data_IF_480209597391
#
_entry.id   IF_480209597391
#
_cell.length_a   1.000
_cell.length_b   1.000
_cell.length_c   1.000
_cell.angle_alpha   90.00
_cell.angle_beta   90.00
_cell.angle_gamma   90.00
#
_symmetry.space_group_name_H-M   'P 1'
#
loop_
_entity.id
_entity.type
_entity.pdbx_description
1 polymer ?
#
# COMPACT_ATOMS: atom_id res chain seq x y z
N UNK A 1 -16.55 11.56 5.12
CA UNK A 1 -16.52 12.09 3.17
C UNK A 1 -16.21 10.44 2.22
N UNK A 2 -17.12 9.67 2.01
CA UNK A 2 -17.01 8.28 1.64
C UNK A 2 -17.10 8.47 -0.13
N UNK A 3 -15.86 8.47 -0.51
CA UNK A 3 -15.22 8.20 -2.34
C UNK A 3 -15.56 6.96 -2.43
N UNK A 4 -16.81 7.17 -3.96
CA UNK A 4 -16.58 5.92 -4.36
C UNK A 4 -15.92 5.65 -5.89
N UNK A 5 -14.96 4.93 -5.79
CA UNK A 5 -14.33 4.87 -7.13
C UNK A 5 -15.13 4.53 -8.14
N UNK A 6 -15.85 4.91 -9.34
CA UNK A 6 -16.13 4.76 -10.50
C UNK A 6 -15.40 3.71 -11.14
N UNK A 7 -15.31 2.97 -11.71
CA UNK A 7 -15.04 1.75 -12.96
C UNK A 7 -15.69 2.13 -14.06
N UNK A 8 -14.72 3.14 -15.41
CA UNK A 8 -15.60 2.89 -16.66
C UNK A 8 -15.18 2.04 -17.77
N UNK A 9 -16.41 1.53 -17.80
CA UNK A 9 -16.29 0.33 -19.01
C UNK A 9 -16.08 1.21 -20.26
N UNK A 10 -14.92 0.45 -20.89
CA UNK A 10 -14.98 0.91 -22.67
C UNK A 10 -16.52 0.04 -23.43
N UNK A 11 -17.19 0.45 -24.02
CA UNK A 11 -17.63 -0.51 -24.82
C UNK A 11 -17.16 -0.17 -26.13
N UNK A 12 -17.00 -1.46 -26.94
CA UNK A 12 -16.16 -1.61 -27.97
C UNK A 12 -17.12 -1.89 -29.14
N UNK A 13 -17.76 -1.78 -30.61
CA UNK A 13 -19.09 -1.80 -30.86
C UNK A 13 -19.01 -3.24 -31.98
N UNK A 14 -19.44 -3.56 -32.32
CA UNK A 14 -20.38 -4.62 -33.69
C UNK A 14 -20.10 -4.07 -34.45
N UNK A 15 -19.02 -4.89 -35.47
CA UNK A 15 -18.93 -4.98 -36.93
C UNK A 15 -18.93 -6.35 -37.61
N UNK A 16 -20.43 -6.47 -38.25
CA UNK A 16 -20.29 -7.85 -38.68
C UNK A 16 -20.08 -8.01 -40.66
N UNK A 17 -19.31 -9.10 -40.84
CA UNK A 17 -18.93 -9.16 -42.15
C UNK A 17 -18.98 -10.81 -42.44
N UNK A 18 -19.74 -10.98 -43.62
CA UNK A 18 -20.37 -12.44 -44.04
C UNK A 18 -19.08 -12.71 -44.76
N UNK A 19 -19.49 -14.65 -45.15
CA UNK A 19 -18.86 -15.03 -46.25
C UNK A 19 -17.76 -15.02 -47.33
N UNK A 20 -17.18 -16.42 -47.08
CA UNK A 20 -17.55 -17.53 -47.53
C UNK A 20 -16.21 -18.40 -47.60
N UNK A 21 -16.05 -19.55 -47.66
CA UNK A 21 -14.74 -20.47 -47.69
C UNK A 21 -14.68 -21.57 -47.26
N UNK A 22 -15.27 -23.09 -47.49
CA UNK A 22 -15.21 -24.34 -48.03
C UNK A 22 -13.60 -24.94 -47.96
N UNK A 23 -12.91 -25.66 -47.06
CA UNK A 23 -12.40 -26.68 -47.39
C UNK A 23 -12.08 -27.77 -46.17
N UNK A 24 -12.93 -28.91 -46.94
CA UNK A 24 -13.11 -30.39 -45.88
C UNK A 24 -11.58 -31.01 -45.53
N UNK A 25 -10.82 -31.03 -44.30
CA UNK A 25 -10.06 -31.53 -43.64
C UNK A 25 -10.94 -32.68 -42.97
N UNK A 26 -10.68 -33.91 -43.54
CA UNK A 26 -11.09 -35.23 -43.21
C UNK A 26 -10.47 -35.30 -42.01
N UNK A 27 -10.92 -35.51 -40.49
CA UNK A 27 -10.12 -35.47 -38.88
C UNK A 27 -10.67 -37.00 -38.99
N UNK A 28 -9.54 -38.00 -39.26
CA UNK A 28 -9.73 -39.93 -38.44
C UNK A 28 -10.64 -39.76 -37.12
N UNK A 29 -11.84 -40.19 -36.58
CA UNK A 29 -11.82 -40.37 -35.09
C UNK A 29 -11.88 -41.53 -34.52
N UNK A 30 -10.45 -41.20 -33.66
CA UNK A 30 -10.14 -42.53 -33.04
C UNK A 30 -11.09 -42.59 -31.84
N UNK A 31 -11.76 -43.27 -31.69
CA UNK A 31 -12.58 -44.17 -30.07
C UNK A 31 -11.95 -44.42 -29.57
N UNK A 32 -11.34 -43.58 -28.39
CA UNK A 32 -11.05 -43.87 -27.30
C UNK A 32 -12.54 -44.41 -26.47
N UNK A 33 -12.20 -46.12 -25.91
CA UNK A 33 -13.09 -46.27 -25.01
C UNK A 33 -13.00 -45.30 -23.64
N UNK A 34 -14.07 -45.67 -22.70
CA UNK A 34 -13.80 -44.61 -21.34
C UNK A 34 -13.09 -45.80 -20.50
N UNK A 35 -12.04 -45.72 -20.36
CA UNK A 35 -11.20 -46.05 -19.37
C UNK A 35 -12.32 -46.46 -18.11
N UNK A 36 -12.18 -47.26 -17.27
CA UNK A 36 -13.46 -47.41 -16.20
C UNK A 36 -12.90 -46.73 -15.17
N UNK A 37 -13.66 -45.74 -14.27
CA UNK A 37 -13.54 -44.63 -12.99
C UNK A 37 -12.66 -45.57 -12.36
N UNK A 38 -11.47 -44.70 -11.86
CA UNK A 38 -10.76 -45.46 -10.68
C UNK A 38 -11.29 -44.91 -9.11
N UNK A 39 -11.57 -45.43 -8.24
CA UNK A 39 -12.06 -44.63 -6.82
C UNK A 39 -11.80 -43.51 -6.56
N UNK A 40 -12.65 -42.88 -6.17
CA UNK A 40 -13.30 -41.62 -6.11
C UNK A 40 -11.58 -40.30 -5.65
N UNK A 41 -11.06 -39.58 -6.57
CA UNK A 41 -9.59 -39.53 -6.32
C UNK A 41 -10.39 -37.77 -5.52
N UNK A 42 -9.96 -37.56 -4.10
CA UNK A 42 -9.86 -36.12 -3.31
C UNK A 42 -9.16 -35.26 -3.95
N UNK A 43 -9.94 -33.90 -4.10
CA UNK A 43 -8.96 -32.56 -4.20
C UNK A 43 -8.85 -31.49 -3.32
N UNK A 44 -8.02 -30.98 -3.36
CA UNK A 44 -8.10 -29.62 -2.44
C UNK A 44 -7.65 -28.19 -2.84
N UNK A 45 -8.60 -27.23 -2.28
CA UNK A 45 -8.43 -25.60 -2.42
C UNK A 45 -8.74 -25.40 -1.09
N UNK A 46 -8.05 -23.98 -0.89
CA UNK A 46 -8.87 -22.82 -0.19
C UNK A 46 -8.38 -21.73 -0.62
N UNK A 47 -9.32 -20.52 -0.33
CA UNK A 47 -8.90 -19.13 -0.49
C UNK A 47 -8.48 -18.29 1.02
N UNK A 48 -7.39 -18.38 1.07
CA UNK A 48 -7.06 -16.82 2.33
C UNK A 48 -7.99 -16.03 1.78
N UNK A 49 -9.15 -15.97 1.75
CA UNK A 49 -10.09 -15.00 1.62
C UNK A 49 -9.48 -13.38 2.30
N UNK A 50 -8.47 -12.67 2.08
CA UNK A 50 -8.18 -11.63 3.25
C UNK A 50 -8.86 -10.46 3.32
N UNK A 51 -10.14 -10.21 2.37
CA UNK A 51 -11.25 -9.55 1.88
C UNK A 51 -10.56 -8.50 2.52
N UNK A 52 -9.65 -8.01 1.92
CA UNK A 52 -9.05 -6.68 2.04
C UNK A 52 -9.51 -5.76 0.88
N UNK A 53 -11.00 -5.47 1.20
CA UNK A 53 -11.81 -4.61 0.94
C UNK A 53 -11.47 -3.41 1.09
N UNK A 54 -11.30 -2.51 1.18
CA UNK A 54 -10.65 -1.32 1.68
C UNK A 54 -11.44 -0.45 3.02
N UNK A 55 -12.59 -1.48 3.22
CA UNK A 55 -13.13 -1.56 4.73
C UNK A 55 -12.93 -2.19 5.73
N UNK A 56 -12.15 -3.13 5.81
CA UNK A 56 -11.48 -4.19 6.28
C UNK A 56 -9.74 -4.31 6.70
N UNK A 57 -9.38 -3.19 5.92
CA UNK A 57 -8.03 -2.86 6.09
C UNK A 57 -7.51 -1.35 6.84
N UNK A 58 -6.66 -1.02 7.71
CA UNK A 58 -6.01 -0.03 8.19
C UNK A 58 -5.30 0.51 7.41
N UNK A 59 -4.51 1.58 7.31
CA UNK A 59 -3.35 1.71 6.89
C UNK A 59 -2.79 3.07 7.68
N UNK A 60 -1.07 2.91 8.49
CA UNK A 60 -0.77 4.28 8.75
C UNK A 60 0.36 4.24 7.66
N UNK A 61 1.33 5.36 7.77
CA UNK A 61 2.64 5.37 6.63
C UNK A 61 3.10 3.82 7.16
N UNK A 62 3.24 3.29 8.45
CA UNK A 62 3.80 2.30 8.69
C UNK A 62 3.33 1.60 9.73
N UNK A 63 2.49 1.17 9.19
CA UNK A 63 1.34 0.01 9.67
C UNK A 63 0.13 -0.27 8.87
N UNK A 64 0.40 -1.61 8.42
CA UNK A 64 -0.72 -1.94 7.29
C UNK A 64 -1.44 -3.56 8.55
N UNK A 65 -2.77 -3.16 8.45
CA UNK A 65 -3.56 -4.34 9.31
C UNK A 65 -4.34 -4.58 7.90
N UNK A 66 -4.97 -5.68 7.68
CA UNK A 66 -6.16 -6.61 7.05
C UNK A 66 -6.83 -7.86 7.99
N UNK A 67 -7.75 -7.84 7.88
CA UNK A 67 -8.68 -9.06 8.43
C UNK A 67 -9.74 -9.72 7.39
N UNK A 68 -9.54 -11.25 7.17
CA UNK A 68 -10.44 -11.21 6.32
C UNK A 68 -11.32 -12.59 6.63
N UNK A 69 -12.08 -13.57 6.25
CA UNK A 69 -12.14 -15.07 5.79
C UNK A 69 -11.11 -15.81 5.50
N UNK A 70 -11.33 -17.06 6.44
CA UNK A 70 -10.23 -18.03 5.79
C UNK A 70 -11.30 -19.35 5.35
N UNK A 71 -10.75 -19.95 4.13
CA UNK A 71 -11.88 -20.81 3.72
C UNK A 71 -11.08 -21.92 2.73
N UNK A 72 -10.72 -23.04 3.45
CA UNK A 72 -10.27 -24.17 2.82
C UNK A 72 -11.09 -25.32 2.73
N UNK A 73 -11.17 -25.86 1.84
CA UNK A 73 -12.29 -26.93 1.13
C UNK A 73 -11.59 -28.17 0.72
N UNK A 74 -11.41 -29.55 1.36
CA UNK A 74 -11.81 -30.83 0.49
C UNK A 74 -13.46 -31.11 -0.26
N UNK A 75 -13.00 -31.41 -1.57
CA UNK A 75 -14.15 -31.64 -2.20
C UNK A 75 -13.73 -33.17 -3.08
N UNK A 76 -15.10 -33.95 -3.48
CA UNK A 76 -14.99 -34.75 -4.35
C UNK A 76 -14.33 -34.11 -5.68
N UNK A 77 -13.63 -34.57 -6.43
CA UNK A 77 -12.87 -34.47 -8.12
C UNK A 77 -14.12 -34.83 -8.81
N UNK A 78 -14.71 -35.32 -8.87
CA UNK A 78 -15.72 -35.93 -9.93
C UNK A 78 -16.78 -35.32 -9.88
N UNK A 79 -17.14 -34.44 -8.04
CA UNK A 79 -18.17 -33.75 -7.62
C UNK A 79 -18.06 -32.72 -6.90
N UNK A 80 -17.26 -31.39 -7.98
CA UNK A 80 -16.91 -30.69 -7.02
C UNK A 80 -17.47 -29.46 -6.37
N UNK A 81 -19.02 -30.13 -5.97
CA UNK A 81 -19.80 -29.08 -5.55
C UNK A 81 -20.07 -29.82 -3.93
N UNK A 82 -19.22 -31.00 -3.94
CA UNK A 82 -19.41 -32.18 -3.02
C UNK A 82 -18.60 -31.64 -2.02
N UNK A 83 -18.78 -31.01 -0.92
CA UNK A 83 -17.57 -30.79 0.34
C UNK A 83 -17.55 -32.00 1.26
N UNK A 84 -16.26 -32.93 1.27
CA UNK A 84 -15.49 -33.63 2.00
C UNK A 84 -15.24 -33.32 2.98
N UNK A 85 -14.41 -32.26 3.27
CA UNK A 85 -13.88 -31.60 4.80
C UNK A 85 -13.70 -30.10 4.29
N UNK A 86 -14.05 -29.33 5.41
CA UNK A 86 -13.89 -27.88 5.59
C UNK A 86 -13.43 -27.77 6.53
N UNK A 87 -12.21 -26.35 6.85
CA UNK A 87 -11.83 -25.64 7.69
C UNK A 87 -12.74 -24.56 7.30
N UNK A 88 -12.73 -23.03 7.97
CA UNK A 88 -13.48 -21.92 8.35
C UNK A 88 -12.74 -20.87 9.18
N UNK A 89 -12.81 -19.61 9.24
CA UNK A 89 -12.62 -19.04 10.26
C UNK A 89 -12.15 -17.14 9.77
N UNK A 90 -11.51 -16.98 10.55
CA UNK A 90 -10.21 -15.74 9.83
C UNK A 90 -9.12 -15.92 9.85
N UNK A 91 -8.41 -14.92 8.85
CA UNK A 91 -6.98 -14.32 8.69
C UNK A 91 -6.90 -13.09 8.93
N UNK A 92 -5.92 -12.94 9.76
CA UNK A 92 -5.37 -11.49 10.37
C UNK A 92 -3.69 -11.18 9.39
N UNK A 93 -3.95 -10.45 8.78
CA UNK A 93 -2.66 -10.20 8.21
C UNK A 93 -1.86 -8.87 8.74
N UNK A 94 -0.17 -7.86 9.62
CA UNK A 94 -0.33 -7.30 10.04
C UNK A 94 1.40 -7.17 9.86
N UNK A 95 1.25 -6.03 9.22
CA UNK A 95 2.81 -5.32 8.88
C UNK A 95 3.09 -3.95 9.68
N UNK A 96 4.79 -4.27 10.01
CA UNK A 96 5.02 -3.23 10.51
C UNK A 96 6.72 -2.63 9.94
N UNK A 97 6.46 -1.44 9.29
CA UNK A 97 7.47 -1.07 8.57
C UNK A 97 8.25 0.07 9.32
N UNK A 98 9.77 0.14 8.54
CA UNK A 98 10.24 1.12 9.44
C UNK A 98 11.10 2.36 8.66
N UNK A 99 11.06 3.47 8.71
CA UNK A 99 11.31 4.19 7.90
C UNK A 99 12.53 4.96 8.03
N UNK A 100 13.60 3.96 8.80
CA UNK A 100 14.75 3.89 8.77
C UNK A 100 15.21 2.85 8.78
N UNK A 101 14.59 1.43 8.32
CA UNK A 101 15.31 0.28 8.13
C UNK A 101 14.28 -0.65 6.74
N UNK A 102 14.99 -1.28 6.42
CA UNK A 102 15.06 -2.26 4.91
C UNK A 102 14.11 -3.52 5.34
N UNK A 103 14.33 -3.48 6.66
CA UNK A 103 13.53 -4.72 7.04
C UNK A 103 12.64 -4.87 7.71
N UNK A 104 11.36 -5.29 7.48
CA UNK A 104 9.78 -4.87 8.36
C UNK A 104 9.69 -6.72 8.20
N UNK A 105 8.38 -6.74 9.61
CA UNK A 105 7.46 -7.68 10.05
C UNK A 105 6.53 -8.07 8.54
N UNK A 106 6.24 -9.07 8.62
CA UNK A 106 5.24 -9.83 7.96
C UNK A 106 4.39 -10.31 8.59
N UNK A 107 3.28 -10.67 9.30
CA UNK A 107 2.44 -11.49 10.25
C UNK A 107 1.26 -11.79 9.64
N UNK A 108 1.08 -13.33 9.83
CA UNK A 108 -0.26 -13.64 9.21
C UNK A 108 -0.49 -14.60 10.18
N UNK A 109 -1.95 -14.34 11.18
CA UNK A 109 -2.81 -14.62 12.13
C UNK A 109 -3.69 -15.36 11.42
N UNK A 110 -3.80 -16.96 11.71
CA UNK A 110 -5.42 -17.75 11.25
C UNK A 110 -5.59 -18.52 12.01
N UNK A 111 -6.96 -18.10 12.59
CA UNK A 111 -7.63 -18.91 13.33
C UNK A 111 -8.95 -19.41 13.21
N UNK A 112 -8.88 -20.65 13.06
CA UNK A 112 -9.81 -21.65 12.66
C UNK A 112 -11.03 -21.94 13.82
N UNK A 113 -12.24 -21.56 13.39
CA UNK A 113 -13.37 -21.73 14.25
C UNK A 113 -14.28 -22.90 13.68
N UNK A 114 -14.06 -23.32 12.16
CA UNK A 114 -15.05 -24.49 12.07
C UNK A 114 -13.71 -25.32 11.50
N UNK A 115 -13.99 -27.31 11.72
CA UNK A 115 -13.39 -28.13 11.39
C UNK A 115 -14.38 -29.16 11.23
N UNK A 116 -14.42 -29.54 9.94
CA UNK A 116 -15.71 -30.41 9.91
C UNK A 116 -15.05 -31.63 8.69
N UNK A 117 -16.04 -32.45 8.67
CA UNK A 117 -15.79 -33.93 7.59
C UNK A 117 -13.94 -34.62 7.62
N UNK A 118 -13.55 -34.81 6.66
CA UNK A 118 -12.14 -35.36 6.60
C UNK A 118 -10.90 -34.30 7.14
N UNK A 119 -11.37 -32.93 7.66
CA UNK A 119 -10.49 -32.07 8.02
C UNK A 119 -11.01 -31.77 9.87
N UNK A 120 -12.24 -32.60 10.27
CA UNK A 120 -12.17 -32.83 11.72
C UNK A 120 -10.87 -32.54 12.97
N UNK A 121 -10.15 -33.55 12.16
CA UNK A 121 -8.87 -33.27 13.23
C UNK A 121 -8.22 -32.29 12.94
N UNK A 122 -8.57 -30.63 11.86
CA UNK A 122 -7.66 -29.74 11.37
C UNK A 122 -6.81 -30.27 10.33
N UNK A 123 -5.38 -28.98 10.10
CA UNK A 123 -4.75 -30.02 9.16
C UNK A 123 -3.32 -29.33 9.46
N UNK A 124 -1.84 -29.21 8.74
CA UNK A 124 -0.99 -28.77 8.86
C UNK A 124 -0.86 -27.85 7.91
N UNK A 125 -0.35 -26.40 7.67
CA UNK A 125 0.00 -25.84 6.84
C UNK A 125 1.55 -25.31 6.87
N UNK A 126 1.74 -25.55 5.35
CA UNK A 126 3.42 -24.72 5.18
C UNK A 126 3.20 -23.30 4.31
N UNK A 127 3.48 -22.13 5.05
CA UNK A 127 3.37 -20.77 4.44
C UNK A 127 4.51 -20.25 4.02
N UNK A 128 4.78 -19.73 2.78
CA UNK A 128 5.52 -19.01 2.28
C UNK A 128 5.02 -17.92 2.02
N UNK A 129 6.01 -16.78 2.29
CA UNK A 129 5.53 -15.11 1.61
C UNK A 129 6.74 -14.65 0.56
N UNK A 130 6.01 -14.28 -0.48
CA UNK A 130 6.27 -13.96 -1.98
C UNK A 130 6.52 -12.31 -1.76
N UNK A 131 7.65 -11.45 -2.14
CA UNK A 131 7.46 -10.13 -2.29
C UNK A 131 8.11 -9.35 -3.80
N UNK A 132 7.72 -10.49 -4.86
CA UNK A 132 8.99 -10.07 -5.68
C UNK A 132 10.22 -10.18 -6.06
N UNK A 133 10.69 -9.14 -6.91
CA UNK A 133 12.20 -9.24 -7.27
C UNK A 133 12.63 -7.93 -6.14
N UNK A 134 13.91 -8.29 -5.89
CA UNK A 134 14.81 -7.26 -5.08
C UNK A 134 14.09 -7.73 -3.43
N UNK A 135 13.94 -8.77 -3.28
CA UNK A 135 13.41 -8.88 -1.96
C UNK A 135 13.73 -10.23 -1.12
N UNK A 136 13.84 -10.67 -0.14
CA UNK A 136 13.66 -12.12 0.39
C UNK A 136 13.08 -11.75 1.85
N UNK A 137 11.94 -13.09 1.54
CA UNK A 137 11.57 -13.32 2.95
C UNK A 137 11.55 -14.62 4.02
N UNK A 138 12.89 -15.59 3.92
CA UNK A 138 13.41 -16.10 4.84
C UNK A 138 12.84 -17.08 4.68
N UNK A 139 12.74 -18.55 5.02
CA UNK A 139 12.21 -19.92 4.45
C UNK A 139 10.93 -20.20 4.77
N UNK A 140 10.17 -21.39 4.51
CA UNK A 140 8.65 -21.81 4.73
C UNK A 140 8.66 -21.61 6.05
N UNK A 141 7.30 -21.75 6.24
CA UNK A 141 6.91 -21.22 8.17
C UNK A 141 5.64 -22.53 8.15
N UNK A 142 6.07 -23.38 9.07
CA UNK A 142 4.88 -24.84 9.15
C UNK A 142 3.71 -24.58 10.57
N UNK A 143 2.71 -24.90 10.39
CA UNK A 143 1.94 -24.51 11.39
C UNK A 143 0.62 -25.09 11.73
N UNK A 144 0.14 -25.96 12.89
CA UNK A 144 -1.30 -26.78 12.61
C UNK A 144 -2.56 -25.93 12.62
N UNK A 145 -3.05 -26.12 11.41
CA UNK A 145 -4.90 -25.62 11.76
C UNK A 145 -5.71 -26.33 13.00
N UNK A 146 -5.78 -25.83 13.88
CA UNK A 146 -6.52 -26.83 14.81
C UNK A 146 -8.28 -26.06 15.19
N UNK A 147 -9.25 -26.33 14.70
CA UNK A 147 -10.44 -25.94 15.66
C UNK A 147 -10.03 -24.99 16.99
N UNK A 148 -10.83 -23.57 17.05
CA UNK A 148 -10.43 -22.72 18.50
C UNK A 148 -9.18 -22.39 18.70
N UNK A 149 -8.21 -22.49 18.08
CA UNK A 149 -6.71 -22.69 17.92
C UNK A 149 -6.20 -21.51 16.72
N UNK A 150 -5.58 -20.15 17.10
CA UNK A 150 -5.02 -19.09 16.07
C UNK A 150 -3.54 -19.63 15.91
N UNK A 151 -3.39 -19.94 14.95
CA UNK A 151 -1.81 -19.96 14.66
C UNK A 151 -1.29 -18.84 13.89
N UNK A 152 0.42 -18.48 14.05
CA UNK A 152 0.89 -17.15 13.65
C UNK A 152 2.03 -17.63 12.59
N UNK A 153 2.16 -16.93 11.43
CA UNK A 153 3.74 -17.49 10.85
C UNK A 153 4.05 -15.94 10.28
N UNK A 154 5.05 -16.03 10.93
CA UNK A 154 5.99 -14.54 11.00
C UNK A 154 6.83 -14.81 9.98
N UNK A 155 7.18 -13.55 9.29
CA UNK A 155 8.46 -13.25 8.07
C UNK A 155 8.91 -12.13 7.76
N UNK A 156 10.23 -12.14 7.92
CA UNK A 156 10.71 -10.52 7.61
C UNK A 156 11.09 -10.78 6.62
N UNK A 157 10.83 -9.83 5.94
CA UNK A 157 10.68 -9.28 4.35
C UNK A 157 12.10 -7.75 4.69
N UNK A 158 13.08 -8.72 4.14
CA UNK A 158 14.10 -7.75 3.71
C UNK A 158 14.23 -7.48 1.59
N UNK A 159 14.12 -6.10 2.04
CA UNK A 159 14.30 -5.12 0.91
C UNK A 159 15.97 -5.07 0.28
N UNK A 160 16.33 -5.50 -0.77
CA UNK A 160 17.64 -5.48 -1.33
C UNK A 160 17.73 -4.38 -2.74
N UNK A 161 18.97 -4.16 -2.98
CA UNK A 161 19.49 -3.24 -3.59
C UNK A 161 20.17 -2.15 -2.79
N UNK A 162 20.05 -0.58 -3.32
CA UNK A 162 20.01 0.60 -3.29
C UNK A 162 18.87 1.69 -3.77
N UNK A 163 18.12 1.52 -4.74
CA UNK A 163 17.60 1.92 -5.98
C UNK A 163 15.60 1.96 -4.89
N UNK A 164 14.95 2.54 -5.27
CA UNK A 164 13.14 2.43 -4.51
C UNK A 164 12.97 1.49 -5.17
N UNK A 165 12.27 0.77 -4.68
CA UNK A 165 11.66 -0.41 -4.74
C UNK A 165 10.17 -0.84 -4.64
N UNK A 166 9.15 -0.90 -4.88
CA UNK A 166 8.01 -1.55 -5.39
C UNK A 166 7.91 -2.70 -4.97
N UNK A 167 7.59 -3.00 -3.74
CA UNK A 167 7.22 -4.31 -2.98
C UNK A 167 5.76 -5.20 -3.05
N UNK A 168 5.44 -6.34 -2.88
CA UNK A 168 3.68 -6.51 -2.59
C UNK A 168 4.13 -7.80 -2.33
N UNK A 169 4.47 -8.07 -1.13
CA UNK A 169 4.24 -9.37 -0.10
C UNK A 169 3.39 -9.78 -0.57
N UNK A 170 3.04 -11.75 -0.21
CA UNK A 170 2.05 -12.21 -0.88
C UNK A 170 1.96 -13.31 -0.53
N UNK A 171 0.95 -13.84 0.57
CA UNK A 171 1.27 -15.11 1.29
C UNK A 171 0.90 -16.23 0.30
N UNK A 172 1.34 -16.77 0.26
CA UNK A 172 1.09 -18.65 -0.53
C UNK A 172 1.02 -20.12 0.78
N UNK A 173 0.08 -21.04 0.69
CA UNK A 173 0.50 -22.23 1.75
C UNK A 173 0.13 -23.30 0.96
N UNK A 174 1.03 -24.54 1.33
CA UNK A 174 0.24 -25.78 0.96
C UNK A 174 -0.44 -26.08 2.45
N UNK A 175 -1.42 -26.89 2.37
CA UNK A 175 -2.27 -27.22 3.53
C UNK A 175 -2.42 -28.85 3.61
N UNK A 176 -2.15 -29.57 4.03
CA UNK A 176 -2.05 -31.12 4.57
C UNK A 176 -3.10 -31.57 5.61
N UNK A 177 -4.32 -32.11 5.22
CA UNK A 177 -5.20 -32.96 6.07
C UNK A 177 -6.31 -33.71 5.16
N UNK A 178 -6.42 -34.49 5.79
CA UNK A 178 -8.12 -35.26 5.29
C UNK A 178 -7.21 -36.37 4.42
N UNK A 179 -6.04 -36.52 4.65
CA UNK A 179 -5.16 -37.72 3.12
C UNK A 179 -5.14 -37.16 2.04
N UNK A 180 -4.80 -35.22 1.95
CA UNK A 180 -4.82 -34.72 0.84
C UNK A 180 -3.73 -33.49 1.14
N UNK A 181 -2.91 -33.25 0.00
CA UNK A 181 -2.22 -31.66 0.54
C UNK A 181 -2.81 -30.74 -1.04
N UNK A 182 -3.38 -29.94 -0.50
CA UNK A 182 -3.65 -28.69 -1.23
C UNK A 182 -3.00 -27.11 -1.33
N UNK A 183 -2.98 -26.39 -2.86
CA UNK A 183 -2.76 -25.27 -2.23
C UNK A 183 -3.78 -24.41 -1.41
N UNK A 184 -3.36 -23.08 -0.87
CA UNK A 184 -4.17 -21.86 -0.46
C UNK A 184 -3.40 -20.84 -0.60
N UNK A 185 -3.95 -19.48 -1.59
CA UNK A 185 -3.38 -18.62 -1.10
C UNK A 185 -4.29 -17.29 -1.01
N UNK A 186 -3.30 -16.25 -0.35
CA UNK A 186 -4.09 -14.99 -0.31
C UNK A 186 -4.21 -13.41 -0.80
N UNK A 187 -4.23 -13.17 -0.79
CA UNK A 187 -4.20 -11.67 -1.07
C UNK A 187 -3.55 -10.97 0.19
N UNK A 188 -1.62 -10.35 -0.35
CA UNK A 188 -1.25 -9.33 0.77
C UNK A 188 -1.82 -8.23 0.86
N UNK A 189 -1.33 -7.64 2.08
CA UNK A 189 -1.27 -5.96 1.90
C UNK A 189 -1.02 -5.34 1.05
N UNK A 190 -1.18 -3.58 1.03
CA UNK A 190 -1.04 -2.59 0.15
C UNK A 190 0.39 -2.66 -0.12
N UNK A 191 0.75 -2.07 -1.27
CA UNK A 191 2.22 -2.03 -1.79
C UNK A 191 2.96 -1.57 -0.88
N UNK A 192 4.31 -1.85 -0.58
CA UNK A 192 5.03 -1.44 0.38
C UNK A 192 6.33 -1.09 -0.41
N UNK A 193 6.67 0.45 -0.60
CA UNK A 193 7.88 1.37 -1.18
C UNK A 193 9.33 1.37 0.11
N UNK A 194 10.02 0.98 -0.41
CA UNK A 194 11.39 0.84 0.17
C UNK A 194 12.14 1.45 -0.32
N UNK A 195 13.09 2.58 -0.14
CA UNK A 195 13.94 3.16 -0.54
C UNK A 195 15.78 3.61 -0.48
N UNK A 196 16.40 3.71 -1.15
CA UNK A 196 17.50 5.30 -0.10
C UNK A 196 17.67 6.86 -0.14
N UNK A 197 16.69 6.88 -0.69
CA UNK A 197 16.90 8.43 -0.71
C UNK A 197 17.52 9.83 -0.25
N UNK A 198 17.04 9.49 1.19
CA UNK A 198 17.69 10.06 2.39
C UNK A 198 19.34 9.28 2.68
N UNK A 199 20.19 9.92 2.43
CA UNK A 199 21.42 9.52 2.06
C UNK A 199 22.27 8.92 3.81
N UNK A 200 21.85 9.66 4.78
CA UNK A 200 21.94 9.92 5.81
C UNK A 200 21.06 9.27 7.08
N UNK A 201 20.20 8.50 6.41
CA UNK A 201 18.78 8.16 7.25
C UNK A 201 19.15 6.14 7.31
N UNK A 202 19.63 5.86 6.49
CA UNK A 202 19.53 4.76 6.08
C UNK A 202 18.38 4.18 5.23
N UNK A 203 18.37 2.75 4.23
CA UNK A 203 17.22 2.20 4.06
C UNK A 203 15.63 2.53 4.58
N UNK A 204 14.68 2.56 4.04
CA UNK A 204 12.95 2.80 5.02
C UNK A 204 12.66 2.44 3.69
N UNK A 205 10.91 2.06 4.94
CA UNK A 205 10.38 1.68 4.25
C UNK A 205 8.97 1.92 4.59
N UNK A 206 7.77 2.15 3.56
CA UNK A 206 6.22 2.74 3.80
C UNK A 206 5.47 1.90 3.09
N UNK A 207 4.14 2.62 3.53
CA UNK A 207 3.07 2.31 2.76
C UNK A 207 2.89 3.38 2.00
N UNK A 208 3.45 3.84 0.52
CA UNK A 208 2.92 5.18 -0.21
C UNK A 208 1.82 5.05 -0.70
N UNK A 209 0.51 4.82 -0.26
CA UNK A 209 -0.70 4.97 -0.88
C UNK A 209 -1.18 5.68 0.07
N UNK A 210 -0.53 5.63 1.81
CA UNK A 210 -0.92 6.71 2.79
C UNK A 210 -0.39 8.05 2.58
N UNK A 211 -1.24 9.26 2.16
CA UNK A 211 -0.68 10.43 2.18
C UNK A 211 -0.31 11.44 3.75
N UNK A 212 0.50 11.51 3.93
CA UNK A 212 0.82 11.77 5.81
C UNK A 212 0.27 13.14 5.67
N UNK A 213 0.24 13.64 6.84
CA UNK A 213 -0.24 15.26 7.10
C UNK A 213 0.73 15.74 7.94
N UNK A 214 1.46 16.60 7.34
CA UNK A 214 1.94 17.88 8.10
C UNK A 214 1.07 18.89 9.01
N UNK A 215 1.33 19.02 10.13
CA UNK A 215 0.83 19.99 11.28
C UNK A 215 1.51 20.65 12.00
N UNK A 216 0.86 22.10 12.09
CA UNK A 216 1.53 22.99 12.60
C UNK A 216 0.31 23.80 13.35
N UNK A 217 0.48 24.24 14.20
CA UNK A 217 -0.20 25.48 14.91
C UNK A 217 -0.23 27.10 15.03
N UNK A 218 -1.22 27.34 14.84
CA UNK A 218 -0.98 29.02 15.35
C UNK A 218 -1.01 29.42 16.65
N UNK A 219 -1.28 28.42 17.86
CA UNK A 219 -1.15 28.55 19.17
C UNK A 219 0.49 28.31 19.35
N UNK A 220 1.57 27.94 18.53
CA UNK A 220 2.51 27.39 19.37
C UNK A 220 3.45 28.45 18.32
N UNK A 221 3.83 29.02 19.90
CA UNK A 221 4.47 30.37 19.91
C UNK A 221 5.94 30.34 19.02
N UNK A 222 6.64 28.81 18.69
CA UNK A 222 7.94 28.66 17.95
C UNK A 222 7.64 28.89 16.45
N UNK A 223 6.64 28.91 16.05
CA UNK A 223 5.92 28.47 14.31
C UNK A 223 4.23 29.36 13.96
N UNK A 224 3.77 30.40 15.16
CA UNK A 224 2.71 31.00 15.00
C UNK A 224 2.54 31.98 14.05
N UNK A 225 3.35 32.37 13.42
CA UNK A 225 3.57 33.62 12.30
C UNK A 225 3.16 32.45 10.93
N UNK A 226 3.93 31.91 10.99
CA UNK A 226 4.09 31.08 9.74
C UNK A 226 2.52 29.61 9.80
N UNK A 227 2.25 29.29 10.98
CA UNK A 227 1.46 28.52 10.49
C UNK A 227 0.12 29.75 10.81
N UNK A 228 -0.15 30.71 10.84
CA UNK A 228 -0.76 31.89 10.22
C UNK A 228 -0.94 31.80 9.14
N UNK A 229 0.24 32.08 8.62
CA UNK A 229 0.51 32.74 7.09
C UNK A 229 -0.15 31.54 6.07
N UNK A 230 0.38 30.14 6.43
CA UNK A 230 -0.40 29.12 5.80
C UNK A 230 -1.97 28.92 5.92
N UNK A 231 -2.51 29.37 7.24
CA UNK A 231 -3.82 29.29 7.49
C UNK A 231 -4.53 29.99 6.27
N UNK A 232 -4.45 31.64 6.19
CA UNK A 232 -4.34 32.28 5.65
C UNK A 232 -4.82 32.22 4.06
N UNK A 233 -3.21 31.79 3.62
CA UNK A 233 -3.27 31.22 2.34
C UNK A 233 -3.99 29.41 2.04
N UNK A 234 -4.53 29.25 2.90
CA UNK A 234 -5.59 28.08 2.49
C UNK A 234 -6.51 28.40 2.39
N UNK A 235 -7.38 29.20 2.74
CA UNK A 235 -8.37 30.38 2.54
C UNK A 235 -8.49 31.20 1.39
N UNK A 236 -7.18 32.03 0.69
CA UNK A 236 -7.19 33.05 0.13
C UNK A 236 -7.11 31.79 -1.51
N UNK A 237 -6.22 31.10 -1.81
CA UNK A 237 -5.98 30.23 -2.92
C UNK A 237 -6.66 29.07 -3.48
N UNK A 238 -6.83 30.06 -4.27
CA UNK A 238 -7.98 28.95 -5.36
C UNK A 238 -7.59 27.26 -5.33
N UNK A 239 -8.44 26.37 -5.11
CA UNK A 239 -7.97 25.06 -5.04
C UNK A 239 -7.71 24.70 -3.45
N UNK A 240 -7.19 25.52 -2.49
CA UNK A 240 -6.91 25.89 -1.31
C UNK A 240 -6.09 24.09 -0.98
N UNK A 241 -4.82 24.85 -1.77
CA UNK A 241 -3.64 23.66 -2.18
C UNK A 241 -2.97 23.41 -0.20
N UNK A 242 -2.71 22.18 -0.33
CA UNK A 242 -2.19 21.39 0.95
C UNK A 242 -3.75 20.88 2.34
N UNK A 243 -5.31 21.59 1.77
CA UNK A 243 -6.30 21.56 2.58
C UNK A 243 -7.15 20.35 1.87
N UNK A 244 -7.85 20.96 0.05
CA UNK A 244 -8.53 20.40 -0.69
C UNK A 244 -7.29 19.64 -1.75
N UNK A 245 -6.34 19.83 -1.99
CA UNK A 245 -5.71 19.21 -3.52
C UNK A 245 -4.64 19.16 -2.12
N UNK A 246 -3.91 17.84 -2.40
CA UNK A 246 -2.33 17.78 -1.90
C UNK A 246 -1.38 18.33 -2.65
N UNK A 247 -0.21 18.78 -1.74
CA UNK A 247 0.96 18.84 -2.07
C UNK A 247 1.93 17.92 -2.58
N UNK A 248 2.59 18.29 -3.21
CA UNK A 248 3.75 17.36 -3.90
C UNK A 248 5.07 17.54 -3.91
N UNK A 249 6.10 16.80 -3.51
CA UNK A 249 7.25 16.98 -2.99
C UNK A 249 8.10 17.50 -4.09
N UNK A 250 8.70 18.18 -4.52
CA UNK A 250 9.97 18.12 -5.70
C UNK A 250 10.96 18.18 -5.16
N UNK A 251 12.17 17.90 -6.29
CA UNK A 251 13.26 18.40 -5.67
C UNK A 251 14.28 19.54 -5.26
N UNK A 252 15.31 19.25 -4.16
CA UNK A 252 15.61 20.82 -3.89
C UNK A 252 16.37 21.79 -5.25
N UNK A 253 16.84 21.86 -6.07
CA UNK A 253 17.30 22.45 -7.10
C UNK A 253 15.80 22.92 -7.89
N UNK A 254 14.79 22.55 -7.91
CA UNK A 254 13.04 22.65 -8.02
C UNK A 254 12.39 23.73 -7.09
N UNK A 255 12.92 23.42 -6.01
CA UNK A 255 12.27 24.15 -4.19
C UNK A 255 13.24 25.84 -4.42
N UNK A 256 14.49 25.60 -4.75
CA UNK A 256 15.06 26.93 -5.13
C UNK A 256 14.81 27.62 -6.15
N UNK A 257 14.21 27.29 -7.18
CA UNK A 257 13.70 28.26 -8.36
C UNK A 257 12.36 28.41 -7.74
N UNK A 258 11.57 27.99 -7.20
CA UNK A 258 10.20 28.23 -6.49
C UNK A 258 10.48 29.10 -6.01
N UNK A 259 11.47 29.05 -4.68
CA UNK A 259 11.53 30.23 -3.57
C UNK A 259 11.86 31.32 -4.69
N UNK A 260 12.85 31.49 -5.77
CA UNK A 260 13.34 32.66 -6.30
C UNK A 260 12.24 33.25 -6.80
N UNK A 261 11.27 32.71 -7.26
CA UNK A 261 9.81 33.20 -7.62
C UNK A 261 8.94 34.10 -6.78
N UNK A 262 8.81 33.29 -5.46
CA UNK A 262 7.85 33.60 -4.73
C UNK A 262 8.53 34.87 -3.95
N UNK A 263 10.05 34.65 -3.40
CA UNK A 263 10.47 35.47 -2.20
C UNK A 263 12.12 35.54 -3.02
N UNK A 264 11.73 36.73 -3.98
CA UNK A 264 13.27 37.16 -4.66
C UNK A 264 13.73 37.96 -3.94
N UNK A 265 15.02 38.11 -3.64
CA UNK A 265 15.95 38.79 -2.41
C UNK A 265 16.57 40.01 -3.39
N UNK A 266 16.58 41.82 -2.84
CA UNK A 266 17.30 42.38 -3.72
C UNK A 266 16.91 43.95 -2.83
N UNK A 267 17.46 44.86 -3.81
CA UNK A 267 17.03 46.11 -3.07
C UNK A 267 15.55 46.37 -3.27
N UNK A 268 14.94 46.00 -4.42
CA UNK A 268 13.49 45.95 -4.41
C UNK A 268 12.86 45.10 -4.01
N UNK A 269 13.12 43.88 -2.93
CA UNK A 269 12.61 43.03 -2.00
C UNK A 269 13.17 43.47 -0.84
N UNK A 270 13.70 44.39 0.11
CA UNK A 270 14.10 44.72 1.17
C UNK A 270 13.25 43.57 1.96
N UNK A 271 13.86 43.19 3.32
CA UNK A 271 13.72 42.94 4.90
C UNK A 271 14.21 43.29 5.39
N UNK A 272 13.08 43.79 6.53
CA UNK A 272 13.54 44.50 7.99
C UNK A 272 14.56 43.47 8.84
N UNK A 273 15.05 44.02 9.50
CA UNK A 273 15.75 43.35 10.29
C UNK A 273 14.95 41.91 10.96
N UNK A 274 15.44 40.83 11.31
CA UNK A 274 14.96 39.68 12.32
C UNK A 274 13.71 39.46 11.37
N UNK A 275 13.52 40.15 10.03
CA UNK A 275 12.28 39.60 9.00
C UNK A 275 12.54 38.36 7.84
N UNK A 276 12.07 37.38 7.88
CA UNK A 276 12.26 36.98 6.45
C UNK A 276 11.13 36.59 5.85
N UNK A 277 10.89 36.39 4.34
CA UNK A 277 9.54 35.96 3.89
C UNK A 277 9.20 34.52 3.44
N UNK A 278 8.20 34.40 4.18
CA UNK A 278 7.70 32.87 4.07
C UNK A 278 6.53 33.18 3.05
N UNK A 279 6.86 31.88 2.44
CA UNK A 279 6.26 31.51 1.18
C UNK A 279 4.93 30.13 1.24
N UNK A 280 3.51 30.38 0.98
CA UNK A 280 3.19 29.24 0.62
C UNK A 280 1.89 28.87 -0.72
N UNK A 281 2.52 27.93 -1.93
CA UNK A 281 2.52 26.74 -1.14
C UNK A 281 3.91 26.21 -1.33
N UNK A 282 4.40 25.76 -0.32
CA UNK A 282 6.02 26.00 0.20
C UNK A 282 6.32 25.40 -1.11
N UNK A 283 8.00 26.15 -1.02
CA UNK A 283 8.97 26.21 -2.08
C UNK A 283 9.14 24.49 -2.28
N UNK A 284 9.21 23.45 -1.44
CA UNK A 284 9.49 22.31 -1.78
C UNK A 284 8.35 21.73 -2.62
N UNK A 285 7.34 22.00 -3.17
CA UNK A 285 6.13 21.34 -3.71
C UNK A 285 6.09 21.73 -5.12
N UNK A 286 5.45 21.22 -5.68
CA UNK A 286 5.15 21.39 -6.94
C UNK A 286 4.09 22.51 -7.68
N UNK A 287 3.33 22.81 -6.49
CA UNK A 287 2.04 23.80 -6.05
C UNK A 287 3.36 25.10 -5.83
N UNK A 288 4.46 25.13 -5.01
CA UNK A 288 4.93 26.73 -4.88
C UNK A 288 5.30 26.82 -6.11
N UNK A 289 5.82 27.91 -5.97
CA UNK A 289 6.37 28.98 -7.21
C UNK A 289 5.82 29.63 -7.83
N UNK A 290 4.66 30.09 -7.75
CA UNK A 290 3.63 30.53 -8.86
C UNK A 290 2.70 32.18 -7.66
N UNK A 291 3.23 33.39 -8.42
CA UNK A 291 3.22 34.17 -7.75
C UNK A 291 1.92 34.89 -7.78
N UNK A 292 0.94 34.25 -8.98
CA UNK A 292 -0.29 34.14 -9.21
C UNK A 292 -1.01 33.60 -8.23
N UNK A 293 -0.88 32.32 -7.73
CA UNK A 293 -1.51 31.35 -6.99
C UNK A 293 -1.36 30.95 -5.87
N UNK A 294 -0.72 31.99 -4.89
CA UNK A 294 0.40 31.63 -4.06
C UNK A 294 0.75 33.40 -3.03
N UNK A 295 1.24 32.53 -1.81
CA UNK A 295 0.59 33.99 -0.72
C UNK A 295 2.56 34.12 -0.12
N UNK A 296 3.05 35.48 -0.37
CA UNK A 296 3.76 35.58 0.46
C UNK A 296 3.54 36.81 1.94
N UNK A 297 4.08 36.22 3.26
CA UNK A 297 4.32 37.30 3.64
C UNK A 297 5.78 37.10 5.13
N UNK A 298 6.04 38.61 5.00
CA UNK A 298 7.35 38.78 5.82
C UNK A 298 7.19 38.70 7.39
N UNK A 299 7.74 37.70 7.86
CA UNK A 299 7.56 37.05 9.45
C UNK A 299 8.70 37.36 10.01
N UNK A 300 8.62 36.72 11.25
CA UNK A 300 9.95 36.33 12.26
C UNK A 300 10.77 35.18 11.43
N UNK A 301 11.97 35.63 11.57
CA UNK A 301 13.39 34.70 10.81
C UNK A 301 13.38 33.80 11.82
N UNK A 302 13.08 33.86 12.78
CA UNK A 302 13.53 32.36 14.21
C UNK A 302 12.21 31.56 13.69
N UNK A 303 10.90 32.10 13.77
CA UNK A 303 9.44 31.43 13.74
C UNK A 303 10.06 30.27 12.36
N UNK A 304 9.96 31.75 10.66
CA UNK A 304 10.06 30.68 9.73
C UNK A 304 11.32 29.42 9.68
N UNK A 305 12.16 29.53 10.66
CA UNK A 305 13.08 28.54 10.49
C UNK A 305 13.29 27.47 11.07
N UNK A 306 11.86 27.53 12.38
CA UNK A 306 11.90 26.60 13.22
C UNK A 306 10.79 25.87 12.48
N UNK A 307 9.29 26.79 11.20
CA UNK A 307 8.76 25.51 10.84
C UNK A 307 9.35 25.34 9.65
N UNK A 308 10.31 25.60 9.20
CA UNK A 308 11.71 24.98 7.33
C UNK A 308 12.22 23.96 7.89
N UNK A 309 12.53 24.03 9.12
CA UNK A 309 13.23 22.77 10.02
C UNK A 309 12.12 21.81 9.99
N UNK A 310 11.10 21.57 10.66
CA UNK A 310 9.96 21.14 10.93
C UNK A 310 9.51 20.20 10.17
N UNK A 311 9.41 20.78 9.01
CA UNK A 311 9.06 20.43 7.73
C UNK A 311 9.83 19.26 7.30
N UNK A 312 11.08 19.96 7.06
CA UNK A 312 12.38 18.85 6.84
C UNK A 312 12.65 17.63 7.62
N UNK A 313 12.41 17.98 8.88
CA UNK A 313 12.30 16.45 9.87
C UNK A 313 11.29 15.86 9.20
N UNK A 314 9.80 16.11 9.43
CA UNK A 314 8.92 15.98 9.00
C UNK A 314 8.54 15.28 7.44
N UNK A 315 9.48 15.55 6.51
CA UNK A 315 9.44 14.94 5.40
C UNK A 315 10.13 13.89 5.42
N UNK A 316 10.99 13.28 6.47
CA UNK A 316 12.57 12.71 6.49
C UNK A 316 11.56 11.36 7.45
N UNK A 317 11.28 11.82 8.81
CA UNK A 317 10.19 10.87 9.57
C UNK A 317 9.37 10.05 8.69
N UNK A 318 8.26 10.95 8.07
CA UNK A 318 7.65 10.21 7.05
C UNK A 318 8.33 9.53 5.98
N UNK A 319 9.33 9.81 5.02
CA UNK A 319 9.82 9.63 4.10
C UNK A 319 9.33 9.70 2.98
N UNK A 320 8.64 10.85 2.57
CA UNK A 320 7.99 11.74 1.92
C UNK A 320 9.67 12.39 0.98
N UNK A 321 9.28 11.29 -0.18
CA UNK A 321 10.27 12.00 -1.84
C UNK A 321 9.76 12.35 -2.43
N UNK A 322 10.25 12.81 -3.60
CA UNK A 322 9.58 13.72 -5.12
C UNK A 322 8.57 13.00 -5.23
N UNK A 323 7.68 13.44 -5.90
CA UNK A 323 6.55 13.36 -6.22
C UNK A 323 5.08 12.37 -5.04
N UNK A 324 5.78 12.46 -4.18
CA UNK A 324 5.14 11.88 -2.70
C UNK A 324 4.49 13.31 -2.49
N UNK A 325 2.67 12.58 -2.60
CA UNK A 325 1.52 13.65 -2.16
C UNK A 325 1.45 14.18 -0.39
N UNK A 326 1.38 14.45 -0.06
CA UNK A 326 0.80 15.06 1.70
C UNK A 326 -0.07 16.38 1.87
N UNK A 327 -0.52 16.28 2.95
CA UNK A 327 -1.54 16.94 3.08
C UNK A 327 -1.03 18.07 4.53
N UNK A 328 -1.54 18.93 4.44
CA UNK A 328 -0.87 20.77 5.48
C UNK A 328 -2.18 20.62 6.22
N UNK A 329 -1.79 20.47 7.81
CA UNK A 329 -2.83 21.00 8.68
C UNK A 329 -3.10 21.93 9.53
N UNK A 330 -3.76 22.99 9.75
CA UNK A 330 -3.24 23.53 10.78
C UNK A 330 -4.51 24.25 11.68
N UNK A 331 -3.77 23.62 13.01
CA UNK A 331 -4.46 24.38 14.45
C UNK A 331 -4.69 25.04 14.68
#
# INVERSE_FOLDING_TARGET
MKLKLRNTALVGSLGALMFTGLTAGASASASSSPVPAEKGTLAAAGSIDTGISAGSSRYTRFTGTGTGPFNYRIWDARNPSKTLGLLTGTVQQTEVLNYKRNTFKHRVTIKVTTASGTLKGGGSANMKLNCGTGCSTGGAKSGALKKGKATVFEFTVTSGGTKTVNLRPQPTMKITGGGVTGPASGDGLAAVRCDSTYKNMGRGCVFPGVQPVFSLSRTDPEVNENATHVYDAQRKIAGAPGLQTPLHKVSTAQGKKNRSKMCPTGPAHPRPQGKECDEYPFASTKEGGNPANGSTRLISKDDNQKAGNRLKLWYKDNRVIVDDPFWVSIK
#
